data_IF_996003043683
#
_entry.id   IF_996003043683
#
_cell.length_a   1.000
_cell.length_b   1.000
_cell.length_c   1.000
_cell.angle_alpha   90.00
_cell.angle_beta   90.00
_cell.angle_gamma   90.00
#
_symmetry.space_group_name_H-M   'P 1'
#
loop_
_entity.id
_entity.type
_entity.pdbx_description
1 polymer ?
#
# COMPACT_ATOMS: atom_id res chain seq x y z
N UNK A 1 20.92 -19.39 -15.43
CA UNK A 1 19.89 -18.47 -14.93
C UNK A 1 20.02 -17.77 -14.23
N UNK A 2 20.38 -16.36 -13.90
CA UNK A 2 20.47 -15.80 -13.10
C UNK A 2 19.68 -14.88 -12.44
N UNK A 3 19.07 -15.86 -11.20
CA UNK A 3 17.86 -15.40 -10.61
C UNK A 3 17.71 -13.66 -10.60
N UNK A 4 17.37 -12.93 -11.32
CA UNK A 4 17.46 -11.77 -10.91
C UNK A 4 16.79 -11.35 -9.16
N UNK A 5 17.66 -10.88 -8.28
CA UNK A 5 17.09 -10.88 -7.22
C UNK A 5 16.82 -9.95 -7.03
N UNK A 6 15.45 -9.55 -7.37
CA UNK A 6 14.78 -7.94 -6.79
C UNK A 6 14.96 -7.92 -5.16
N UNK A 7 15.22 -6.66 -4.99
CA UNK A 7 15.44 -6.08 -3.36
C UNK A 7 14.53 -5.57 -3.54
N UNK A 8 13.10 -5.77 -2.02
CA UNK A 8 12.29 -4.76 -2.09
C UNK A 8 12.03 -3.26 -0.98
N UNK A 9 12.27 -2.59 -0.99
CA UNK A 9 12.12 -1.11 -0.14
C UNK A 9 10.41 -1.24 0.23
N UNK A 10 9.89 -0.87 1.29
CA UNK A 10 8.90 -0.38 1.36
C UNK A 10 8.83 0.86 2.20
N UNK A 11 7.61 1.59 1.45
CA UNK A 11 7.19 2.85 2.07
C UNK A 11 5.71 2.97 2.34
N UNK A 12 5.36 4.04 2.95
CA UNK A 12 4.24 4.59 3.27
C UNK A 12 3.69 6.21 3.51
N UNK A 13 2.87 6.59 3.06
CA UNK A 13 2.63 8.09 3.58
C UNK A 13 1.75 8.16 4.79
N UNK A 14 1.87 7.12 5.79
CA UNK A 14 1.46 6.81 6.98
C UNK A 14 -0.49 6.43 6.47
N UNK A 15 -0.79 6.33 5.08
CA UNK A 15 -2.12 5.33 5.31
C UNK A 15 -2.15 4.60 4.09
N UNK A 16 -1.40 4.63 3.37
CA UNK A 16 -1.25 3.10 1.54
C UNK A 16 0.39 3.22 2.32
N UNK A 17 0.27 1.54 2.47
CA UNK A 17 1.55 0.97 2.81
C UNK A 17 1.98 0.68 0.96
N UNK A 18 3.27 0.68 0.37
CA UNK A 18 3.66 0.73 -0.56
C UNK A 18 5.39 -0.35 -0.87
N UNK A 19 4.93 -1.00 -2.00
CA UNK A 19 6.29 -1.83 -1.31
C UNK A 19 6.63 -1.62 -3.41
N UNK A 20 8.11 -1.53 -2.98
CA UNK A 20 9.14 -0.85 -4.56
C UNK A 20 10.03 -2.00 -4.82
N UNK A 21 9.64 -2.92 -6.08
CA UNK A 21 10.91 -3.35 -6.73
C UNK A 21 12.05 -2.33 -7.11
N UNK A 22 13.02 -2.73 -6.45
CA UNK A 22 14.38 -2.24 -6.39
C UNK A 22 15.40 -3.14 -7.32
N UNK A 23 16.15 -3.33 -8.26
CA UNK A 23 16.67 -4.16 -9.52
C UNK A 23 18.20 -3.69 -8.79
N UNK A 24 19.20 -4.78 -9.37
CA UNK A 24 20.87 -4.66 -9.18
C UNK A 24 21.27 -3.54 -8.85
N UNK A 25 20.86 -2.42 -10.26
CA UNK A 25 21.62 -0.97 -10.35
C UNK A 25 21.02 0.23 -9.51
N UNK A 26 20.16 -0.48 -8.57
CA UNK A 26 19.50 0.36 -7.34
C UNK A 26 18.52 1.28 -8.06
N UNK A 27 17.64 0.50 -9.64
CA UNK A 27 16.47 1.42 -9.70
C UNK A 27 15.17 1.15 -9.75
N UNK A 28 13.79 1.88 -9.46
CA UNK A 28 12.81 1.27 -9.26
C UNK A 28 12.26 0.95 -10.35
N UNK A 29 11.56 -0.83 -10.41
CA UNK A 29 11.12 -0.81 -11.22
C UNK A 29 9.85 -1.03 -11.35
N UNK A 30 9.09 -0.83 -10.13
CA UNK A 30 7.69 -1.17 -10.38
C UNK A 30 7.40 -0.64 -8.68
N UNK A 31 5.76 0.11 -8.25
CA UNK A 31 5.64 -0.02 -7.26
C UNK A 31 4.23 -0.63 -7.13
N UNK A 32 4.08 -1.35 -5.95
CA UNK A 32 2.53 -1.91 -5.75
C UNK A 32 1.85 -1.46 -4.54
N UNK A 33 0.77 -1.12 -4.88
CA UNK A 33 0.02 -0.82 -3.34
C UNK A 33 -1.30 -1.86 -3.54
N UNK A 34 -1.38 -2.19 -2.14
CA UNK A 34 -2.75 -3.02 -1.77
C UNK A 34 -4.20 -2.43 -2.06
N UNK A 35 -4.71 -3.58 -2.62
CA UNK A 35 -5.83 -3.36 -3.38
C UNK A 35 -7.34 -3.36 -2.89
N UNK A 36 -8.04 -3.12 -1.86
CA UNK A 36 -8.80 -3.15 -1.41
C UNK A 36 -10.05 -3.61 -2.46
N UNK A 37 -10.26 -3.61 -3.49
CA UNK A 37 -11.37 -4.12 -4.25
C UNK A 37 -11.39 -5.17 -4.76
N UNK A 38 -9.72 -6.12 -5.04
CA UNK A 38 -9.74 -6.97 -5.57
C UNK A 38 -8.90 -7.93 -3.97
N UNK A 39 -8.44 -7.36 -3.53
CA UNK A 39 -7.86 -7.76 -1.83
C UNK A 39 -6.61 -8.40 -2.29
N UNK A 40 -5.61 -8.24 -3.29
CA UNK A 40 -4.60 -7.97 -3.87
C UNK A 40 -3.34 -6.89 -3.88
N UNK A 41 -2.75 -6.90 -4.99
CA UNK A 41 -1.73 -5.64 -5.29
C UNK A 41 -2.05 -5.48 -6.46
N UNK A 42 -1.90 -3.66 -6.82
CA UNK A 42 -2.14 -3.09 -8.05
C UNK A 42 -0.73 -2.60 -8.15
N UNK A 43 -0.31 -2.94 -9.43
CA UNK A 43 0.79 -1.77 -9.73
C UNK A 43 0.39 -0.56 -10.25
N UNK A 44 1.33 0.71 -9.27
CA UNK A 44 0.44 2.06 -9.29
C UNK A 44 1.95 3.17 -9.44
N UNK A 45 2.22 3.37 -10.82
CA UNK A 45 3.62 4.14 -11.00
C UNK A 45 3.58 5.15 -10.34
N UNK A 46 2.20 5.72 -10.57
CA UNK A 46 2.26 7.42 -9.81
C UNK A 46 3.78 7.20 -8.38
N UNK A 47 2.99 6.13 -7.35
CA UNK A 47 4.07 6.16 -6.29
C UNK A 47 5.57 5.90 -6.50
N UNK A 48 6.01 5.74 -8.18
CA UNK A 48 7.25 5.47 -8.11
C UNK A 48 7.71 7.09 -8.43
N UNK A 49 7.05 8.07 -9.33
CA UNK A 49 7.53 9.47 -9.44
C UNK A 49 7.32 10.38 -7.81
N UNK A 50 7.03 9.50 -7.31
CA UNK A 50 6.53 10.49 -5.71
C UNK A 50 7.75 9.90 -4.82
N UNK A 51 8.12 8.43 -4.99
CA UNK A 51 9.34 8.16 -4.26
C UNK A 51 10.82 8.69 -4.50
N UNK A 52 10.56 8.76 -6.25
CA UNK A 52 11.78 8.57 -6.86
C UNK A 52 11.80 10.27 -6.84
N UNK A 53 11.11 11.22 -7.11
CA UNK A 53 10.90 12.24 -7.53
C UNK A 53 11.53 13.87 -6.51
N UNK A 54 11.98 14.28 -6.86
CA UNK A 54 12.42 15.86 -6.08
C UNK A 54 11.09 16.28 -5.54
N UNK A 55 9.86 16.02 -5.77
CA UNK A 55 8.82 15.94 -5.04
C UNK A 55 8.92 15.67 -3.54
N UNK A 56 8.92 17.04 -3.19
CA UNK A 56 9.30 16.93 -1.03
C UNK A 56 7.81 16.72 -0.26
N UNK A 57 7.04 15.38 -1.25
CA UNK A 57 5.80 14.91 -0.43
C UNK A 57 6.72 14.28 0.87
N UNK A 58 6.87 15.23 2.33
CA UNK A 58 7.95 14.59 3.35
C UNK A 58 6.72 13.82 3.99
N UNK A 59 5.08 13.78 3.50
CA UNK A 59 4.43 12.31 4.06
C UNK A 59 5.03 10.99 3.62
N UNK A 60 6.06 10.59 2.54
CA UNK A 60 6.34 9.28 2.26
C UNK A 60 7.77 8.90 2.62
N UNK A 61 7.73 7.82 3.88
CA UNK A 61 8.23 7.73 4.76
C UNK A 61 8.87 6.14 4.59
N UNK A 62 10.00 5.80 4.02
CA UNK A 62 10.47 4.74 4.03
C UNK A 62 10.59 3.62 5.45
N UNK A 63 9.74 2.25 5.51
CA UNK A 63 9.31 1.65 6.53
C UNK A 63 9.36 0.39 6.26
N UNK A 64 10.13 -0.46 7.67
CA UNK A 64 10.47 -1.44 7.40
C UNK A 64 9.37 -2.24 6.90
N UNK A 65 9.95 -3.83 6.82
CA UNK A 65 8.74 -5.24 6.10
C UNK A 65 7.89 -5.41 7.27
N UNK A 66 8.24 -5.62 8.50
CA UNK A 66 7.19 -5.36 9.58
C UNK A 66 5.91 -4.53 9.57
N UNK A 67 6.05 -3.28 9.40
CA UNK A 67 5.51 -2.08 9.75
C UNK A 67 4.54 -2.08 8.12
N UNK A 68 4.74 -2.43 6.81
CA UNK A 68 4.58 -2.79 6.01
C UNK A 68 3.44 -3.79 6.19
N UNK A 69 3.48 -5.20 6.52
CA UNK A 69 2.95 -6.34 6.34
C UNK A 69 1.71 -5.93 7.69
N UNK A 70 2.08 -5.20 8.31
CA UNK A 70 1.02 -4.57 9.37
C UNK A 70 0.14 -3.63 8.98
N UNK A 71 0.46 -2.77 8.22
CA UNK A 71 -0.77 -1.63 7.29
C UNK A 71 -0.78 -2.15 6.73
N UNK A 72 -0.25 -3.35 5.86
CA UNK A 72 -0.96 -3.98 4.57
C UNK A 72 -2.45 -5.07 5.38
N UNK A 73 -2.33 -5.67 6.41
CA UNK A 73 -3.48 -6.55 6.76
C UNK A 73 -4.63 -5.44 7.64
N UNK A 74 -3.98 -3.78 8.08
CA UNK A 74 -4.83 -3.11 8.60
C UNK A 74 -5.69 -2.28 7.40
N UNK A 75 -5.19 -2.66 6.46
CA UNK A 75 -5.46 -1.44 5.12
C UNK A 75 -6.78 -2.40 4.17
N UNK A 76 -6.44 -4.02 4.47
CA UNK A 76 -7.17 -4.67 4.05
C UNK A 76 -8.46 -4.89 4.80
N UNK A 77 -8.14 -4.94 6.20
CA UNK A 77 -9.22 -5.33 7.40
C UNK A 77 -10.61 -3.79 7.31
N UNK A 78 -10.06 -2.58 7.20
CA UNK A 78 -10.49 -1.66 7.06
C UNK A 78 -11.66 -1.51 6.57
N UNK A 79 -11.78 -2.47 5.20
CA UNK A 79 -12.96 -3.21 4.14
C UNK A 79 -14.09 -3.84 5.25
N UNK A 80 -13.90 -4.16 6.27
CA UNK A 80 -14.90 -5.24 7.27
C UNK A 80 -15.33 -3.95 8.11
N UNK A 81 -15.15 -2.90 8.12
CA UNK A 81 -15.99 -2.27 8.99
C UNK A 81 -16.98 -1.28 8.09
N UNK A 82 -17.53 -1.15 7.90
CA UNK A 82 -18.46 -0.56 7.46
C UNK A 82 -19.38 -1.21 8.73
N UNK A 83 -19.80 0.28 9.32
CA UNK A 83 -20.69 0.26 10.62
C UNK A 83 -22.48 -0.56 10.13
N UNK A 84 -23.14 -1.71 10.01
CA UNK A 84 -23.99 -2.15 9.80
C UNK A 84 -25.31 -0.51 10.49
N UNK A 85 -25.44 -0.33 9.39
CA UNK A 85 -26.74 0.65 9.74
C UNK A 85 -27.48 0.19 10.77
N UNK A 86 -27.78 1.19 11.92
CA UNK A 86 -28.55 0.50 12.94
C UNK A 86 -29.84 -0.05 12.35
N UNK A 87 -30.29 -1.25 12.78
CA UNK A 87 -32.14 -1.26 12.41
C UNK A 87 -32.62 -0.39 12.35
N UNK A 88 -33.32 -0.54 11.07
CA UNK A 88 -34.04 0.77 11.16
C UNK A 88 -35.35 0.55 12.05
N UNK A 89 -35.59 0.80 13.10
CA UNK A 89 -36.41 0.90 14.26
C UNK A 89 -37.87 1.03 13.03
N UNK A 90 -38.40 0.00 12.51
CA UNK A 90 -39.57 0.00 11.62
C UNK A 90 -40.84 0.84 12.72
N UNK A 91 -41.38 1.62 12.26
CA UNK A 91 -42.48 2.70 13.11
C UNK A 91 -43.42 1.48 13.48
N UNK A 92 -43.68 1.60 14.85
CA UNK A 92 -44.97 0.80 15.42
C UNK A 92 -46.02 2.04 15.07
N UNK A 93 -46.91 1.35 13.93
CA UNK A 93 -48.24 1.92 13.53
C UNK A 93 -49.33 1.30 14.48
#
# INVERSE_FOLDING_TARGET
MSEEQFTYKYFSNGYVPVRVSIDDKGRMRGAEVPDRETTGFKFEHSWLTKIGGDLTDEDVLEIGKEEFDKMVADFMAQKKSEPEPPPEISGMG
#
